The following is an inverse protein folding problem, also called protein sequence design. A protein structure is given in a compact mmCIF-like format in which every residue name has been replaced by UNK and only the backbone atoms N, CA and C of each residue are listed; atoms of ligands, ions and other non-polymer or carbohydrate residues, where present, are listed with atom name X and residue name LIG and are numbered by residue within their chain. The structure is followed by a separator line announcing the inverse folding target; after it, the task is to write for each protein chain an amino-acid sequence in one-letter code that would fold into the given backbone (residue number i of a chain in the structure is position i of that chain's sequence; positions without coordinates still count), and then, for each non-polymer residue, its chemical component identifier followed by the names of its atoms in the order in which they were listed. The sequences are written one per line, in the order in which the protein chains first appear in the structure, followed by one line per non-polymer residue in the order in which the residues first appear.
data_IF_905887085567
#
_entry.id   IF_905887085567
#
_cell.length_a   1.000
_cell.length_b   1.000
_cell.length_c   1.000
_cell.angle_alpha   90.00
_cell.angle_beta   90.00
_cell.angle_gamma   90.00
#
_symmetry.space_group_name_H-M   'P 1'
#
loop_
_entity.id
_entity.type
_entity.pdbx_description
1 polymer ?
#
# COMPACT_ATOMS: atom_id res chain seq x y z
N UNK A 1 -23.26 1.27 33.03
CA UNK A 1 -22.28 2.09 31.86
C UNK A 1 -21.69 1.51 30.71
N UNK A 2 -21.82 1.95 29.55
CA UNK A 2 -20.97 2.14 28.63
C UNK A 2 -19.78 1.94 28.93
N UNK A 3 -18.48 0.91 28.84
CA UNK A 3 -17.03 0.88 28.56
C UNK A 3 -16.97 2.21 27.72
N UNK A 4 -16.04 3.14 28.27
CA UNK A 4 -15.68 4.16 27.58
C UNK A 4 -14.86 4.00 26.10
N UNK A 5 -15.09 4.64 25.18
CA UNK A 5 -14.62 4.67 23.93
C UNK A 5 -12.88 4.48 23.57
N UNK A 6 -12.26 4.08 24.00
CA UNK A 6 -10.52 4.34 24.23
C UNK A 6 -10.00 4.54 22.47
N UNK A 7 -10.16 5.69 22.22
CA UNK A 7 -9.54 5.96 20.62
C UNK A 7 -8.05 5.99 21.02
N UNK A 8 -7.07 5.28 20.39
CA UNK A 8 -5.68 5.40 20.25
C UNK A 8 -5.03 6.54 19.39
N UNK A 9 -5.04 7.29 20.21
CA UNK A 9 -4.84 8.69 19.14
C UNK A 9 -3.12 8.71 18.90
N UNK A 10 -2.52 7.84 19.52
CA UNK A 10 -1.11 7.66 18.42
C UNK A 10 -1.13 7.16 17.31
N UNK A 11 -2.01 5.94 17.29
CA UNK A 11 -2.54 5.94 15.70
C UNK A 11 -3.39 6.48 14.50
N UNK A 12 -3.96 7.70 14.96
CA UNK A 12 -4.74 8.39 13.96
C UNK A 12 -3.64 9.92 13.87
N UNK A 13 -3.17 9.90 14.60
CA UNK A 13 -2.15 11.11 14.52
C UNK A 13 -1.52 11.26 13.09
N UNK A 14 -0.49 10.38 12.47
CA UNK A 14 -0.29 10.38 11.13
C UNK A 14 -1.01 10.80 10.18
N UNK A 15 -2.86 9.92 10.35
CA UNK A 15 -3.40 10.33 9.69
C UNK A 15 -3.83 11.42 9.84
N UNK A 16 -3.99 12.52 10.67
CA UNK A 16 -4.84 13.42 10.88
C UNK A 16 -3.80 14.89 10.35
N UNK A 17 -2.64 14.45 10.54
CA UNK A 17 -1.49 15.79 9.76
C UNK A 17 -1.88 15.73 8.36
N UNK A 18 -1.74 14.56 7.76
CA UNK A 18 -2.07 14.30 6.54
C UNK A 18 -3.54 14.94 6.26
N UNK A 19 -4.64 14.81 6.50
CA UNK A 19 -5.84 15.38 6.23
C UNK A 19 -5.28 16.83 6.74
N UNK A 20 -4.52 17.73 7.75
CA UNK A 20 -4.92 19.08 8.22
C UNK A 20 -3.52 19.32 6.92
N UNK A 21 -2.84 18.45 6.22
CA UNK A 21 -1.41 18.94 5.55
C UNK A 21 -2.08 19.44 4.37
N UNK A 22 -3.62 18.73 3.93
CA UNK A 22 -4.13 18.27 2.33
C UNK A 22 -5.23 19.48 2.35
N UNK A 23 -5.63 19.94 4.13
CA UNK A 23 -6.79 21.16 4.39
C UNK A 23 -5.98 22.67 3.75
N UNK A 24 -4.86 22.57 4.18
CA UNK A 24 -3.88 23.63 4.35
C UNK A 24 -3.49 23.90 3.21
N UNK A 25 -3.13 23.16 2.11
CA UNK A 25 -3.04 23.06 0.52
C UNK A 25 -4.14 23.88 0.02
N UNK A 26 -5.59 23.10 -0.07
CA UNK A 26 -6.59 23.18 -0.57
C UNK A 26 -6.51 25.33 -0.09
N UNK A 27 -6.00 25.29 1.39
CA UNK A 27 -6.79 27.14 1.71
C UNK A 27 -5.80 27.81 1.04
N UNK A 28 -4.59 27.18 0.86
CA UNK A 28 -3.60 28.06 0.23
C UNK A 28 -4.07 28.50 -1.28
N UNK A 29 -4.74 27.51 -1.90
CA UNK A 29 -4.92 27.80 -3.31
C UNK A 29 -5.90 28.57 -3.43
N UNK A 30 -6.98 28.64 -2.35
CA UNK A 30 -8.35 29.55 -2.44
C UNK A 30 -7.90 30.68 -1.94
N UNK A 31 -6.38 31.10 -1.58
CA UNK A 31 -6.01 32.26 -1.07
C UNK A 31 -5.34 32.76 -1.66
N UNK A 32 -4.00 32.17 -2.37
CA UNK A 32 -3.47 32.97 -3.55
C UNK A 32 -3.75 32.54 -4.54
N UNK A 33 -4.48 31.25 -5.20
CA UNK A 33 -5.07 31.37 -6.41
C UNK A 33 -6.52 31.64 -7.30
N UNK A 34 -6.95 32.20 -6.21
CA UNK A 34 -8.64 32.18 -6.19
C UNK A 34 -8.93 33.39 -7.93
N UNK A 35 -8.38 34.13 -7.74
CA UNK A 35 -8.58 34.86 -9.27
C UNK A 35 -8.12 34.16 -10.66
N UNK A 36 -7.59 33.06 -10.37
CA UNK A 36 -7.42 31.92 -11.46
C UNK A 36 -8.59 30.70 -11.63
N UNK A 37 -9.03 30.45 -10.36
CA UNK A 37 -9.64 29.01 -10.39
C UNK A 37 -11.20 29.70 -10.09
N UNK A 38 -12.03 30.59 -9.79
CA UNK A 38 -12.73 30.91 -9.45
C UNK A 38 -13.95 30.92 -10.69
N UNK A 39 -13.94 30.86 -11.95
CA UNK A 39 -14.60 30.70 -13.05
C UNK A 39 -14.80 29.35 -13.41
N UNK A 40 -13.57 28.33 -12.87
CA UNK A 40 -13.64 26.81 -13.17
C UNK A 40 -13.66 25.82 -12.08
N UNK A 41 -13.83 27.09 -10.33
CA UNK A 41 -13.76 26.18 -9.18
C UNK A 41 -14.95 24.76 -9.24
N UNK A 42 -16.34 25.30 -9.75
CA UNK A 42 -17.43 24.65 -9.84
C UNK A 42 -17.28 23.49 -10.66
N UNK A 43 -16.82 23.47 -11.74
CA UNK A 43 -16.71 22.17 -12.64
C UNK A 43 -15.52 21.55 -12.36
N UNK A 44 -14.46 21.94 -11.78
CA UNK A 44 -13.18 21.41 -11.48
C UNK A 44 -13.09 20.59 -10.02
N UNK A 45 -14.08 20.96 -9.15
CA UNK A 45 -14.31 20.11 -7.92
C UNK A 45 -15.46 19.60 -8.44
N UNK A 46 -16.76 19.06 -9.21
CA UNK A 46 -17.20 17.93 -9.89
C UNK A 46 -16.25 16.96 -10.25
N UNK A 47 -15.50 17.43 -11.03
CA UNK A 47 -14.11 16.32 -11.30
C UNK A 47 -13.67 15.89 -10.64
N UNK A 48 -13.45 16.72 -9.44
CA UNK A 48 -12.37 16.49 -8.78
C UNK A 48 -12.96 15.37 -7.18
N UNK A 49 -14.11 15.78 -7.28
CA UNK A 49 -15.04 14.40 -6.39
C UNK A 49 -14.97 13.63 -7.08
N UNK A 50 -15.61 13.42 -8.58
CA UNK A 50 -15.66 12.28 -9.03
C UNK A 50 -14.37 11.46 -8.66
N UNK A 51 -13.27 11.95 -9.43
CA UNK A 51 -11.93 11.60 -9.16
C UNK A 51 -11.85 10.14 -8.08
N UNK A 52 -11.66 11.18 -7.09
CA UNK A 52 -11.61 10.64 -5.72
C UNK A 52 -12.27 9.96 -5.51
N UNK A 53 -13.94 9.52 -5.93
CA UNK A 53 -14.81 8.67 -5.46
C UNK A 53 -14.19 7.29 -5.78
N UNK A 54 -13.99 7.25 -7.38
CA UNK A 54 -13.09 6.33 -7.62
C UNK A 54 -12.28 5.53 -6.92
N UNK A 55 -11.15 6.16 -6.66
CA UNK A 55 -9.97 5.92 -5.77
C UNK A 55 -10.30 5.51 -4.78
N UNK A 56 -10.91 6.20 -3.86
CA UNK A 56 -11.52 5.59 -2.61
C UNK A 56 -12.66 4.47 -2.81
N UNK A 57 -13.38 4.41 -3.80
CA UNK A 57 -14.12 2.90 -4.08
C UNK A 57 -13.50 1.85 -4.16
N UNK A 58 -11.96 1.96 -4.92
CA UNK A 58 -11.22 0.83 -5.83
C UNK A 58 -10.49 0.51 -3.96
N UNK A 59 -10.13 0.92 -3.15
CA UNK A 59 -8.94 1.01 -2.08
C UNK A 59 -10.32 0.21 -1.39
N UNK A 60 -11.21 0.88 -0.85
CA UNK A 60 -12.39 0.28 0.18
C UNK A 60 -12.95 -0.73 -0.69
N UNK A 61 -12.97 -1.45 -1.40
CA UNK A 61 -13.36 -2.81 -2.40
C UNK A 61 -11.96 -4.10 -2.19
N UNK A 62 -10.91 -2.97 -2.47
CA UNK A 62 -9.89 -4.01 -2.73
C UNK A 62 -9.54 -4.68 -1.49
N UNK A 63 -9.73 -4.16 0.02
CA UNK A 63 -9.83 -4.12 1.56
C UNK A 63 -10.42 -5.11 2.01
N UNK A 64 -11.98 -4.97 1.48
CA UNK A 64 -13.13 -5.74 1.22
C UNK A 64 -13.04 -7.28 0.92
N UNK A 65 -12.62 -7.31 -0.50
CA UNK A 65 -12.19 -8.37 -0.88
C UNK A 65 -11.27 -9.32 0.01
N UNK A 66 -9.86 -8.73 0.16
CA UNK A 66 -9.14 -9.19 1.07
C UNK A 66 -9.35 -10.06 2.54
N UNK A 67 -10.12 -9.41 2.62
CA UNK A 67 -10.49 -9.76 3.94
C UNK A 67 -11.41 -10.87 4.09
N UNK A 68 -12.15 -11.21 2.97
CA UNK A 68 -12.63 -12.11 2.39
C UNK A 68 -11.67 -13.66 1.77
N UNK A 69 -10.84 -12.87 1.23
CA UNK A 69 -9.88 -13.81 0.69
C UNK A 69 -9.00 -14.53 2.26
N UNK A 70 -8.85 -13.45 3.22
CA UNK A 70 -8.31 -14.53 4.16
C UNK A 70 -9.14 -15.58 5.03
N UNK A 71 -10.21 -15.27 4.54
CA UNK A 71 -11.29 -15.93 5.08
C UNK A 71 -11.01 -17.67 4.55
N UNK A 72 -10.86 -17.50 3.41
CA UNK A 72 -11.40 -18.79 2.33
C UNK A 72 -10.09 -20.00 2.67
N UNK A 73 -10.24 -21.39 2.97
CA UNK A 73 -9.48 -22.32 3.28
C UNK A 73 -7.88 -22.57 2.58
N UNK A 74 -8.66 -22.08 1.03
CA UNK A 74 -7.33 -21.88 0.21
C UNK A 74 -6.02 -20.98 1.25
N UNK A 75 -6.43 -19.72 1.29
CA UNK A 75 -5.75 -18.87 1.90
C UNK A 75 -4.75 -19.13 3.34
N UNK A 76 -5.41 -20.56 3.99
CA UNK A 76 -4.95 -20.99 4.89
C UNK A 76 -3.66 -21.62 4.55
N UNK A 77 -3.57 -22.87 3.46
CA UNK A 77 -2.51 -23.56 2.52
C UNK A 77 -1.68 -22.60 2.01
N UNK A 78 -1.71 -21.19 1.66
CA UNK A 78 -0.96 -20.47 0.98
C UNK A 78 -0.32 -20.13 2.34
N UNK A 79 -0.63 -19.74 3.76
CA UNK A 79 0.29 -19.16 4.41
C UNK A 79 0.87 -19.99 5.38
N UNK A 80 0.44 -21.04 5.20
CA UNK A 80 1.64 -22.17 5.97
C UNK A 80 2.32 -22.55 4.87
N UNK A 81 1.64 -22.25 3.52
CA UNK A 81 3.20 -22.90 2.44
C UNK A 81 4.03 -21.62 3.14
N UNK A 82 3.94 -20.79 2.66
CA UNK A 82 5.05 -19.13 2.97
C UNK A 82 5.76 -18.93 4.39
N UNK A 83 4.81 -19.82 5.39
CA UNK A 83 5.64 -19.94 6.76
C UNK A 83 6.97 -20.99 6.95
N UNK A 84 6.75 -21.95 5.37
CA UNK A 84 7.79 -22.63 5.24
C UNK A 84 9.16 -21.99 4.83
N UNK A 85 9.40 -20.18 4.44
CA UNK A 85 10.28 -19.53 4.04
C UNK A 85 10.92 -19.24 5.73
N UNK A 86 12.40 -19.49 5.19
CA UNK A 86 13.08 -19.77 6.88
C UNK A 86 13.31 -17.94 7.25
N UNK A 87 13.74 -17.23 6.30
CA UNK A 87 14.38 -16.04 6.01
C UNK A 87 13.28 -14.93 6.77
N UNK A 88 13.07 -14.13 7.87
CA UNK A 88 11.96 -13.55 8.03
C UNK A 88 11.62 -11.94 6.99
N UNK A 89 12.70 -11.58 6.75
CA UNK A 89 12.54 -10.46 5.77
C UNK A 89 12.13 -10.72 4.27
N UNK A 90 12.94 -11.95 3.81
CA UNK A 90 11.97 -12.30 2.55
C UNK A 90 11.15 -13.16 2.72
N UNK A 91 10.44 -13.55 3.92
CA UNK A 91 9.26 -13.72 4.37
C UNK A 91 8.39 -13.26 4.20
N UNK A 92 8.69 -11.83 4.57
CA UNK A 92 7.81 -10.79 4.58
C UNK A 92 7.14 -10.18 3.53
N UNK A 93 8.39 -10.40 2.81
CA UNK A 93 8.46 -9.10 1.51
C UNK A 93 7.89 -10.43 0.15
N UNK A 94 8.18 -11.20 0.03
CA UNK A 94 7.18 -12.32 -0.76
C UNK A 94 5.97 -12.88 -0.26
N UNK A 95 5.42 -12.85 0.54
CA UNK A 95 4.19 -12.61 0.98
C UNK A 95 3.39 -11.45 1.12
N UNK A 96 3.74 -10.27 1.36
CA UNK A 96 3.29 -8.70 0.58
C UNK A 96 3.16 -8.72 -0.85
N UNK A 97 4.14 -9.07 -1.22
CA UNK A 97 4.15 -8.79 -3.01
C UNK A 97 3.07 -9.77 -3.39
N UNK A 98 3.04 -11.26 -2.72
CA UNK A 98 1.92 -12.14 -3.18
C UNK A 98 0.56 -11.47 -2.96
N UNK A 99 0.34 -11.40 -2.17
CA UNK A 99 -0.88 -10.91 -1.15
C UNK A 99 -1.48 -9.51 -1.95
N UNK A 100 -0.66 -8.78 -2.46
CA UNK A 100 -0.67 -7.04 -2.76
C UNK A 100 -1.04 -7.58 -4.90
N UNK A 101 -0.45 -8.52 -5.47
CA UNK A 101 -0.30 -9.63 -6.72
C UNK A 101 -1.95 -9.59 -6.74
N UNK A 102 -2.16 -10.94 -5.82
CA UNK A 102 -3.79 -11.27 -5.55
C UNK A 102 -5.01 -10.27 -6.16
N UNK A 103 -4.77 -9.65 -5.10
CA UNK A 103 -5.57 -8.42 -4.55
C UNK A 103 -5.50 -6.87 -5.78
N UNK A 104 -4.78 -6.66 -6.42
CA UNK A 104 -4.42 -5.84 -7.32
C UNK A 104 -4.21 -4.53 -6.70
N UNK A 105 -3.92 -4.07 -5.41
CA UNK A 105 -3.20 -3.27 -4.56
C UNK A 105 -2.22 -3.58 -3.31
N UNK A 106 -1.17 -2.80 -3.66
CA UNK A 106 -0.54 -2.74 -2.64
C UNK A 106 -0.62 -2.86 -1.08
N UNK A 107 -1.60 -1.58 -0.89
CA UNK A 107 -2.37 -1.17 0.38
C UNK A 107 -2.83 -2.31 1.20
N UNK A 108 -3.97 -2.77 -0.02
CA UNK A 108 -4.98 -4.02 0.38
C UNK A 108 -3.90 -5.16 0.81
N UNK A 109 -2.86 -5.47 -0.03
CA UNK A 109 -1.87 -6.82 -0.11
C UNK A 109 -1.73 -6.60 1.01
N UNK A 110 -0.81 -5.52 1.78
CA UNK A 110 -0.07 -5.84 2.97
C UNK A 110 -1.03 -5.61 4.25
N UNK A 111 -2.18 -5.29 3.83
CA UNK A 111 -3.23 -5.01 5.25
C UNK A 111 -3.35 -6.56 5.33
N UNK A 112 -3.84 -7.52 4.52
CA UNK A 112 -3.91 -9.01 4.51
C UNK A 112 -2.73 -9.77 4.76
N UNK A 113 -1.46 -9.29 4.76
CA UNK A 113 -0.73 -10.23 4.61
C UNK A 113 -0.04 -9.75 6.45
N UNK A 114 -0.63 -8.79 7.08
CA UNK A 114 -0.16 -8.23 8.31
C UNK A 114 -1.36 -8.80 9.07
N UNK A 115 -2.50 -8.97 8.95
CA UNK A 115 -4.28 -9.02 9.42
C UNK A 115 -3.71 -10.97 9.63
N UNK A 116 -3.25 -11.30 8.47
CA UNK A 116 -2.78 -12.54 8.83
C UNK A 116 -1.13 -13.32 9.21
N UNK A 117 -0.48 -12.76 9.04
CA UNK A 117 1.19 -13.18 9.62
C UNK A 117 1.69 -12.18 10.34
N UNK A 118 1.25 -10.99 11.04
CA UNK A 118 2.10 -10.33 11.68
C UNK A 118 2.51 -10.80 12.78
N UNK A 119 2.19 -11.69 13.54
CA UNK A 119 2.40 -12.42 14.60
C UNK A 119 3.41 -13.33 14.46
N UNK A 120 3.13 -14.18 13.29
CA UNK A 120 4.51 -14.97 13.19
C UNK A 120 5.83 -14.31 12.11
N UNK A 121 5.40 -12.76 11.72
CA UNK A 121 6.88 -12.20 11.10
C UNK A 121 7.54 -11.29 12.23
N UNK A 122 6.86 -10.83 13.36
CA UNK A 122 7.14 -9.80 14.45
C UNK A 122 8.46 -11.45 15.03
N UNK A 123 7.66 -12.38 15.43
CA UNK A 123 8.39 -13.33 16.24
C UNK A 123 8.91 -14.25 15.45
N UNK A 124 9.73 -14.01 14.32
CA UNK A 124 10.35 -14.64 13.52
C UNK A 124 11.79 -13.87 13.85
N UNK A 125 11.72 -12.24 13.38
CA UNK A 125 12.28 -10.88 13.48
C UNK A 125 12.71 -11.14 14.86
N UNK A 126 12.13 -11.11 15.74
CA UNK A 126 12.98 -11.27 17.39
C UNK A 126 13.63 -12.41 17.38
N UNK A 127 12.92 -13.68 17.08
CA UNK A 127 14.24 -14.93 17.38
C UNK A 127 15.59 -14.88 16.10
N UNK A 128 15.54 -13.55 14.78
CA UNK A 128 16.46 -13.17 14.23
C UNK A 128 17.32 -12.31 14.27
N UNK A 129 17.00 -11.67 15.82
CA UNK A 129 17.30 -10.03 16.30
C UNK A 129 17.13 -9.25 14.96
N UNK A 130 16.72 -9.26 14.75
CA UNK A 130 15.76 -7.68 13.63
C UNK A 130 14.94 -6.77 14.44
N UNK A 131 15.51 -5.77 13.68
CA UNK A 131 14.25 -4.82 14.33
C UNK A 131 13.12 -4.65 13.45
N UNK A 132 11.80 -4.00 14.19
CA UNK A 132 10.93 -4.15 13.80
C UNK A 132 10.88 -2.92 12.71
N UNK A 133 11.56 -2.00 12.50
CA UNK A 133 11.06 -0.82 11.74
C UNK A 133 12.02 -1.03 10.18
N UNK A 134 13.05 -1.88 10.65
CA UNK A 134 13.61 -2.76 9.00
C UNK A 134 12.28 -3.30 8.71
N UNK A 135 11.59 -4.52 9.56
CA UNK A 135 10.85 -5.09 9.62
C UNK A 135 9.44 -4.40 8.23
N UNK A 136 8.99 -3.26 9.15
CA UNK A 136 7.75 -2.31 8.50
C UNK A 136 8.30 -1.62 7.21
N UNK A 137 9.92 -1.33 7.00
CA UNK A 137 10.17 -0.84 6.12
C UNK A 137 9.91 -1.66 4.98
N UNK A 138 10.84 -2.84 5.30
CA UNK A 138 10.62 -3.95 3.90
C UNK A 138 9.24 -4.36 4.06
N UNK A 139 8.07 -4.38 4.69
CA UNK A 139 6.91 -4.46 4.50
C UNK A 139 6.42 -3.56 3.53
N UNK A 140 6.83 -2.26 3.61
CA UNK A 140 6.11 -0.78 3.07
C UNK A 140 6.60 -0.82 1.31
N UNK A 141 8.00 -1.04 1.64
CA UNK A 141 8.35 -1.22 -0.13
C UNK A 141 7.98 -2.55 -0.50
N UNK A 142 7.93 -3.68 0.07
CA UNK A 142 7.29 -5.02 -0.50
C UNK A 142 6.01 -4.71 -1.35
N UNK A 143 5.41 -3.89 -0.70
CA UNK A 143 3.33 -4.04 -1.47
C UNK A 143 3.25 -3.62 -2.33
N UNK A 144 4.47 -2.87 -2.72
CA UNK A 144 4.25 -2.58 -4.34
C UNK A 144 4.81 -3.23 -5.20
N UNK A 145 5.07 -4.78 -4.87
CA UNK A 145 5.73 -5.41 -5.43
C UNK A 145 5.44 -6.20 -6.96
N UNK A 146 4.23 -5.89 -6.80
CA UNK A 146 2.98 -7.12 -7.90
C UNK A 146 2.37 -5.27 -8.51
N UNK A 147 2.76 -4.65 -8.58
CA UNK A 147 1.94 -3.01 -9.28
C UNK A 147 2.42 -3.43 -10.58
N UNK A 148 2.74 -4.18 -11.30
CA UNK A 148 3.11 -4.54 -12.53
C UNK A 148 1.73 -5.22 -13.37
N UNK A 149 1.25 -5.96 -12.32
CA UNK A 149 -0.27 -6.64 -12.76
C UNK A 149 -0.99 -5.68 -13.45
N UNK A 150 -1.92 -5.79 -14.53
CA UNK A 150 -2.77 -5.43 -15.23
C UNK A 150 -3.84 -5.01 -14.59
N UNK A 151 -4.49 -5.53 -13.71
CA UNK A 151 -5.68 -5.69 -12.46
C UNK A 151 -5.28 -4.30 -11.25
N UNK A 152 -4.13 -4.33 -11.27
CA UNK A 152 -3.27 -3.15 -10.28
C UNK A 152 -4.21 -1.50 -10.71
N UNK A 153 -4.80 -1.37 -9.44
CA UNK A 153 -5.91 -0.49 -9.34
C UNK A 153 -4.68 1.47 -9.52
N UNK A 154 -3.29 1.32 -9.53
CA UNK A 154 -2.72 2.44 -9.70
C UNK A 154 -2.60 2.51 -11.11
N UNK A 155 -2.35 1.16 -11.62
CA UNK A 155 -1.99 0.92 -13.51
C UNK A 155 -3.36 1.68 -14.11
N UNK A 156 -4.18 1.33 -13.56
CA UNK A 156 -5.68 1.60 -13.90
C UNK A 156 -6.16 3.37 -14.06
N UNK A 157 -5.57 3.67 -12.68
CA UNK A 157 -5.78 4.85 -12.85
C UNK A 157 -4.81 5.80 -13.22
N UNK A 158 -3.64 5.43 -13.66
CA UNK A 158 -2.53 6.17 -14.30
C UNK A 158 -3.17 6.54 -16.04
N UNK A 159 -3.31 4.92 -16.28
CA UNK A 159 -3.57 4.94 -17.77
C UNK A 159 -4.82 5.89 -18.12
N UNK A 160 -6.26 5.96 -16.60
CA UNK A 160 -7.17 6.52 -17.08
C UNK A 160 -6.77 8.41 -17.01
N UNK A 161 -5.53 8.63 -16.12
CA UNK A 161 -5.76 10.18 -15.81
C UNK A 161 -4.56 10.74 -17.40
N UNK A 162 -3.51 9.66 -17.49
CA UNK A 162 -2.88 9.92 -18.90
C UNK A 162 -3.44 9.80 -20.30
N UNK A 163 -4.35 9.15 -20.45
CA UNK A 163 -5.49 8.58 -21.88
C UNK A 163 -4.45 7.87 -22.24
N UNK A 164 -3.56 6.97 -22.26
CA UNK A 164 -2.79 5.73 -22.43
C UNK A 164 -3.71 4.58 -22.24
N UNK A 165 -3.19 3.92 -23.55
CA UNK A 165 -3.69 2.75 -23.31
C UNK A 165 -2.43 1.41 -22.88
N UNK A 166 -3.54 0.34 -22.15
CA UNK A 166 -2.56 -0.72 -21.81
C UNK A 166 -1.33 -0.83 -22.72
N UNK A 167 -1.77 -1.00 -24.02
CA UNK A 167 -0.15 -1.26 -25.09
C UNK A 167 0.56 -0.53 -25.28
N UNK A 168 0.12 0.87 -25.37
CA UNK A 168 1.47 1.88 -25.28
C UNK A 168 2.32 1.79 -23.67
N UNK A 169 1.44 2.29 -22.54
CA UNK A 169 2.54 2.28 -21.44
C UNK A 169 2.84 1.31 -20.93
N UNK A 170 2.47 0.14 -20.91
CA UNK A 170 2.49 -1.06 -20.00
C UNK A 170 3.67 -1.83 -19.98
N UNK A 171 4.74 -1.53 -21.31
CA UNK A 171 6.06 -2.15 -20.97
C UNK A 171 6.83 -1.56 -20.50
N UNK A 172 6.55 0.16 -20.11
CA UNK A 172 7.55 0.80 -19.63
C UNK A 172 7.01 0.44 -17.92
N UNK A 173 5.80 0.65 -17.47
CA UNK A 173 5.16 0.11 -16.19
C UNK A 173 6.07 -0.89 -15.71
N UNK A 174 6.15 -1.84 -17.04
CA UNK A 174 6.42 -3.40 -16.23
C UNK A 174 7.94 -3.43 -16.01
N UNK A 175 8.39 -2.69 -16.29
CA UNK A 175 10.22 -2.32 -16.32
C UNK A 175 10.36 -1.75 -14.93
N UNK A 176 9.85 -0.52 -15.08
CA UNK A 176 9.71 0.26 -13.34
C UNK A 176 9.77 -0.77 -12.32
N UNK A 177 8.65 -1.31 -12.29
CA UNK A 177 8.33 -1.83 -11.06
C UNK A 177 9.09 -3.15 -10.51
N UNK A 178 9.54 -3.86 -12.23
CA UNK A 178 10.18 -4.98 -11.90
C UNK A 178 11.42 -4.16 -11.35
N UNK A 179 12.31 -3.39 -11.08
CA UNK A 179 13.60 -2.47 -10.67
C UNK A 179 13.04 -2.34 -9.35
N UNK A 180 11.67 -1.70 -9.15
CA UNK A 180 11.59 -1.36 -7.64
C UNK A 180 11.16 -2.39 -7.07
N UNK A 181 11.25 -3.74 -7.23
CA UNK A 181 10.71 -5.02 -6.91
C UNK A 181 11.65 -5.74 -6.44
N UNK A 182 12.91 -5.80 -7.18
CA UNK A 182 14.21 -5.71 -6.88
C UNK A 182 14.69 -5.24 -5.79
N UNK A 183 14.40 -4.00 -5.64
CA UNK A 183 15.23 -3.11 -5.20
C UNK A 183 14.53 -3.19 -3.50
N UNK A 184 13.87 -3.96 -2.99
CA UNK A 184 13.37 -4.35 -1.61
C UNK A 184 14.60 -5.69 -1.34
N UNK A 185 14.75 -6.18 -2.37
CA UNK A 185 15.90 -7.15 -2.34
C UNK A 185 17.52 -7.27 -1.87
N UNK A 186 17.69 -5.91 -2.63
CA UNK A 186 19.00 -5.10 -2.37
C UNK A 186 18.97 -4.60 -1.01
N UNK A 187 17.52 -3.73 -0.44
CA UNK A 187 17.61 -3.65 0.98
C UNK A 187 18.05 -4.11 1.90
N UNK A 188 17.20 -5.82 1.69
CA UNK A 188 16.84 -6.68 2.66
C UNK A 188 18.51 -7.62 2.78
N UNK A 189 19.42 -7.05 1.40
CA UNK A 189 20.91 -7.65 1.41
C UNK A 189 21.99 -6.79 2.21
N UNK A 190 21.30 -5.33 2.13
CA UNK A 190 22.38 -4.26 2.43
C UNK A 190 22.02 -4.07 3.90
N UNK A 191 20.99 -4.63 4.54
CA UNK A 191 20.78 -4.70 6.38
C UNK A 191 21.34 -5.62 6.23
N UNK A 192 21.17 -7.44 6.35
CA UNK A 192 22.00 -8.10 6.01
C UNK A 192 23.76 -8.15 6.45
N UNK A 193 24.03 -7.00 5.36
CA UNK A 193 25.86 -7.19 5.01
C UNK A 193 26.41 -5.99 5.92
N UNK A 194 25.66 -4.78 6.26
CA UNK A 194 25.80 -3.78 7.20
C UNK A 194 25.41 -3.44 8.67
N UNK A 195 24.06 -4.28 9.09
CA UNK A 195 23.66 -3.78 9.64
C UNK A 195 22.67 -2.20 9.94
N UNK A 196 22.67 -1.75 8.85
CA UNK A 196 21.90 -0.24 8.55
C UNK A 196 20.62 -0.61 8.59
N UNK A 197 20.13 0.27 9.55
CA UNK A 197 18.41 0.37 9.72
C UNK A 197 18.12 1.24 8.71
#
# INVERSE_FOLDING_TARGET
MATPVTSEIAKLTAIWAVQAALLVGILMVLVFGFSAIRSKLAEGSKSAVSGALLAAMNTASEYGFGAVIASLPGFLVLADWLKSIPNPLVNEAITVTLLAGITGSASGGMSIALAAMSESFISAAHAANIPLEVLHRVAAMASGGMDTLPHNGAVITLLAVTGLTHREAYKDIFCITLIKTLAVFVVIATFYATGIV
#
